data_IF_745913099303
#
_entry.id   IF_745913099303
#
_cell.length_a   1.000
_cell.length_b   1.000
_cell.length_c   1.000
_cell.angle_alpha   90.00
_cell.angle_beta   90.00
_cell.angle_gamma   90.00
#
_symmetry.space_group_name_H-M   'P 1'
#
loop_
_entity.id
_entity.type
_entity.pdbx_description
1 polymer ?
#
# COMPACT_ATOMS: atom_id res chain seq x y z
N UNK A 1 1.93 15.80 14.74
CA UNK A 1 0.58 16.25 14.74
C UNK A 1 -0.56 16.74 14.33
N UNK A 2 -1.62 16.92 13.84
CA UNK A 2 -2.56 17.49 13.21
C UNK A 2 -2.36 18.89 13.81
N UNK A 3 -1.66 19.46 14.71
CA UNK A 3 -1.93 21.14 15.61
C UNK A 3 -0.33 21.35 15.24
N UNK A 4 0.68 20.08 15.58
CA UNK A 4 1.83 20.64 14.48
C UNK A 4 2.04 21.20 13.11
N UNK A 5 1.30 20.78 12.62
CA UNK A 5 1.13 20.93 10.97
C UNK A 5 0.71 22.44 10.99
N UNK A 6 -0.56 22.98 11.77
CA UNK A 6 -0.97 23.84 11.91
C UNK A 6 0.04 25.46 12.29
N UNK A 7 0.62 25.05 13.20
CA UNK A 7 1.54 25.81 13.76
C UNK A 7 2.92 25.92 12.62
N UNK A 8 3.12 24.89 12.10
CA UNK A 8 4.40 25.31 11.05
C UNK A 8 3.73 25.94 10.11
N UNK A 9 2.28 25.87 9.57
CA UNK A 9 1.82 26.70 8.24
C UNK A 9 1.76 27.79 8.50
N UNK A 10 1.63 27.98 9.83
CA UNK A 10 0.59 29.84 10.90
C UNK A 10 2.69 30.28 10.44
N UNK A 11 3.65 29.55 11.17
CA UNK A 11 5.07 30.36 11.07
C UNK A 11 5.36 29.81 9.55
N UNK A 12 4.79 30.27 8.47
CA UNK A 12 5.33 29.77 7.01
C UNK A 12 4.02 30.96 6.10
N UNK A 13 3.14 31.53 7.01
CA UNK A 13 2.14 32.20 6.49
C UNK A 13 1.71 31.66 4.80
N UNK A 14 0.92 30.63 5.73
CA UNK A 14 0.40 29.42 4.49
C UNK A 14 -1.38 30.09 4.41
N UNK A 15 -1.93 30.18 3.41
CA UNK A 15 -3.49 30.18 3.36
C UNK A 15 -4.08 29.30 3.81
N UNK A 16 -5.43 29.63 4.67
CA UNK A 16 -5.76 28.58 5.41
C UNK A 16 -6.23 27.57 4.45
N UNK A 17 -6.92 27.55 3.42
CA UNK A 17 -7.05 26.71 2.36
C UNK A 17 -5.73 25.54 1.87
N UNK A 18 -5.03 26.05 2.04
CA UNK A 18 -3.81 25.34 2.25
C UNK A 18 -3.29 24.65 3.59
N UNK A 19 -3.57 24.91 4.51
CA UNK A 19 -3.40 24.27 6.19
C UNK A 19 -4.57 23.38 6.44
N UNK A 20 -5.97 23.76 5.59
CA UNK A 20 -6.70 22.34 5.43
C UNK A 20 -6.55 21.35 4.80
N UNK A 21 -5.66 21.52 3.29
CA UNK A 21 -5.23 20.65 2.79
C UNK A 21 -4.28 19.55 3.25
N UNK A 22 -3.33 20.44 3.57
CA UNK A 22 -2.16 19.38 4.40
C UNK A 22 -2.23 18.63 5.42
N UNK A 23 -3.59 19.37 6.27
CA UNK A 23 -4.09 18.54 7.19
C UNK A 23 -4.92 17.09 6.51
N UNK A 24 -5.61 17.08 5.50
CA UNK A 24 -6.33 16.71 4.86
C UNK A 24 -5.01 15.47 4.69
N UNK A 25 -4.08 15.87 3.69
CA UNK A 25 -2.85 15.18 2.93
C UNK A 25 -2.14 14.35 3.97
N UNK A 26 -1.84 14.49 5.17
CA UNK A 26 -1.65 14.06 6.22
C UNK A 26 -2.09 12.66 6.71
N UNK A 27 -3.68 13.31 7.04
CA UNK A 27 -4.88 12.06 7.57
C UNK A 27 -4.89 10.92 6.44
N UNK A 28 -5.02 11.40 5.27
CA UNK A 28 -5.18 10.13 4.41
C UNK A 28 -3.86 9.31 4.24
N UNK A 29 -3.00 10.28 3.83
CA UNK A 29 -1.42 9.12 4.46
C UNK A 29 -1.97 7.92 5.11
N UNK A 30 -1.90 8.58 6.17
CA UNK A 30 -2.06 7.26 7.47
C UNK A 30 -3.33 6.60 7.57
N UNK A 31 -4.03 7.18 6.97
CA UNK A 31 -5.45 6.17 6.92
C UNK A 31 -5.12 5.19 5.58
N UNK A 32 -4.64 5.51 4.45
CA UNK A 32 -4.34 4.49 3.29
C UNK A 32 -3.48 4.06 3.97
N UNK A 33 -2.67 4.22 4.06
CA UNK A 33 -1.02 3.11 4.97
C UNK A 33 -1.69 2.35 5.97
N UNK A 34 -2.92 2.07 6.81
CA UNK A 34 -3.39 1.52 7.93
C UNK A 34 -4.38 0.59 7.65
N UNK A 35 -5.52 1.02 6.92
CA UNK A 35 -7.16 0.76 6.01
C UNK A 35 -7.07 0.54 4.98
N UNK A 36 -6.30 1.15 3.63
CA UNK A 36 -6.86 0.48 2.42
C UNK A 36 -5.47 -0.73 1.97
N UNK A 37 -4.31 -0.56 2.52
CA UNK A 37 -3.47 -0.99 2.33
C UNK A 37 -3.24 -2.23 3.96
N UNK A 38 -4.10 -3.82 3.49
CA UNK A 38 -3.38 -3.91 4.68
C UNK A 38 -2.30 -5.75 4.70
N UNK A 39 -1.49 -4.91 5.12
CA UNK A 39 -0.03 -5.98 4.53
C UNK A 39 -0.14 -6.36 6.06
N UNK A 40 -0.36 -5.52 7.62
CA UNK A 40 -0.09 -6.32 9.09
C UNK A 40 0.42 -5.43 8.96
N UNK A 41 1.32 -4.34 8.96
CA UNK A 41 2.30 -3.41 9.74
C UNK A 41 1.19 -2.46 10.29
N UNK A 42 1.41 -2.03 11.62
CA UNK A 42 0.72 -0.94 12.42
C UNK A 42 1.45 0.14 12.49
N UNK A 43 1.23 1.34 11.86
CA UNK A 43 1.61 2.52 11.96
C UNK A 43 1.67 2.80 13.54
N UNK A 44 3.32 2.89 13.75
CA UNK A 44 3.63 3.62 15.41
C UNK A 44 4.85 5.11 14.96
N UNK A 45 5.07 5.40 13.86
CA UNK A 45 5.34 6.27 13.44
C UNK A 45 4.58 7.18 11.83
N UNK A 46 4.67 8.59 12.27
CA UNK A 46 4.44 9.45 11.33
C UNK A 46 4.89 10.69 11.20
N UNK A 47 6.00 11.01 10.22
CA UNK A 47 6.67 12.18 9.84
C UNK A 47 6.27 13.05 8.69
N UNK A 48 5.56 14.34 8.85
CA UNK A 48 4.94 15.23 7.88
C UNK A 48 5.87 16.47 7.84
N UNK A 49 6.57 16.50 6.29
CA UNK A 49 7.65 17.53 5.96
C UNK A 49 6.53 18.16 5.03
N UNK A 50 6.99 19.57 5.16
CA UNK A 50 6.42 20.79 4.16
C UNK A 50 7.20 21.83 4.21
N UNK A 51 6.76 22.51 2.62
CA UNK A 51 7.56 23.34 2.49
C UNK A 51 6.70 24.75 2.07
N UNK A 52 7.44 26.01 2.30
CA UNK A 52 6.39 27.19 1.87
C UNK A 52 5.76 27.43 0.54
N UNK A 53 6.42 26.75 -0.46
CA UNK A 53 5.36 26.36 -1.60
C UNK A 53 4.19 25.60 -1.37
N UNK A 54 3.92 24.85 -0.47
CA UNK A 54 3.14 23.91 -0.05
C UNK A 54 2.88 22.87 -0.87
N UNK A 55 4.02 22.53 -0.88
CA UNK A 55 4.49 20.80 -1.33
C UNK A 55 4.90 19.89 -0.12
N UNK A 56 4.50 18.84 -0.08
CA UNK A 56 4.75 17.96 1.18
C UNK A 56 5.25 16.66 0.83
N UNK A 57 5.79 16.30 2.06
CA UNK A 57 6.36 14.63 2.05
C UNK A 57 5.55 13.77 3.30
N UNK A 58 5.95 12.65 3.01
CA UNK A 58 4.93 11.96 4.49
C UNK A 58 5.59 10.60 4.62
N UNK A 59 7.10 10.28 5.56
CA UNK A 59 7.32 9.25 5.88
C UNK A 59 6.42 8.92 7.12
N UNK A 60 6.17 7.61 6.97
CA UNK A 60 5.61 6.82 7.84
C UNK A 60 6.32 5.41 7.94
N UNK A 61 6.14 4.90 9.16
CA UNK A 61 6.93 3.38 9.63
C UNK A 61 5.68 2.86 10.52
N UNK A 62 5.84 1.36 9.86
CA UNK A 62 4.64 0.63 10.36
C UNK A 62 5.55 -0.73 11.32
N UNK A 63 5.18 -0.82 11.86
CA UNK A 63 5.77 -2.40 12.74
C UNK A 63 5.08 -3.61 11.99
N UNK A 64 5.16 -4.82 12.09
CA UNK A 64 4.65 -6.36 12.23
C UNK A 64 5.45 -7.03 13.63
N UNK A 65 4.54 -6.58 14.87
CA UNK A 65 4.97 -7.35 16.10
C UNK A 65 5.76 -8.72 16.16
N UNK A 66 5.05 -9.67 15.59
CA UNK A 66 5.10 -11.35 15.16
C UNK A 66 6.17 -11.64 13.97
N UNK A 67 6.94 -10.78 12.85
CA UNK A 67 7.49 -10.56 12.04
C UNK A 67 8.67 -9.90 12.57
N UNK A 68 8.29 -9.40 14.07
CA UNK A 68 9.52 -8.58 13.93
C UNK A 68 10.31 -7.76 12.98
N UNK A 69 9.65 -7.23 11.83
CA UNK A 69 10.15 -6.37 10.86
C UNK A 69 9.42 -4.88 11.04
N UNK A 70 10.13 -4.09 10.44
CA UNK A 70 9.40 -2.43 10.20
C UNK A 70 9.49 -2.33 8.56
N UNK A 71 8.24 -1.57 8.19
CA UNK A 71 8.07 -0.98 6.99
C UNK A 71 7.60 0.26 6.95
N UNK A 72 8.44 0.57 5.59
CA UNK A 72 8.28 2.59 5.45
C UNK A 72 7.72 2.63 4.48
N UNK A 73 6.59 4.05 4.41
CA UNK A 73 6.04 4.29 3.53
C UNK A 73 6.11 5.80 3.20
N UNK A 74 6.47 6.14 2.03
CA UNK A 74 7.10 7.39 1.33
C UNK A 74 6.01 7.83 0.18
N UNK A 75 5.45 9.01 0.78
CA UNK A 75 4.56 9.53 0.14
C UNK A 75 5.15 11.07 -0.49
N UNK A 76 4.96 11.52 -1.72
CA UNK A 76 5.45 12.72 -2.46
C UNK A 76 4.02 13.47 -2.90
N UNK A 77 4.29 15.07 -2.34
CA UNK A 77 2.65 15.28 -3.49
C UNK A 77 3.30 15.39 -4.92
N UNK A 78 4.30 16.24 -4.59
CA UNK A 78 4.74 16.10 -6.16
C UNK A 78 4.21 15.32 -7.72
N UNK A 79 4.28 13.74 -7.03
CA UNK A 79 3.72 12.87 -7.89
C UNK A 79 2.50 11.88 -7.37
N UNK A 80 1.41 12.54 -6.55
CA UNK A 80 0.78 12.02 -6.38
C UNK A 80 -0.65 12.61 -7.15
N UNK A 81 -1.25 11.72 -7.83
CA UNK A 81 -2.16 11.71 -8.58
C UNK A 81 -3.84 11.41 -7.91
N UNK A 82 -3.83 10.59 -6.73
CA UNK A 82 -5.05 9.67 -6.28
C UNK A 82 -4.53 9.58 -4.44
N UNK A 83 -5.14 9.69 -4.20
CA UNK A 83 -4.70 9.15 -2.70
C UNK A 83 -5.06 7.62 -2.06
N UNK A 84 -5.94 6.85 -3.44
CA UNK A 84 -6.40 5.50 -3.29
C UNK A 84 -5.84 4.87 -4.14
N UNK A 85 -5.46 5.33 -5.17
CA UNK A 85 -4.95 4.13 -6.57
C UNK A 85 -3.20 5.00 -6.18
N UNK A 86 -2.41 3.86 -6.26
CA UNK A 86 -1.07 3.92 -6.22
C UNK A 86 -0.16 5.35 -5.55
N UNK A 87 -0.66 5.60 -4.53
CA UNK A 87 -0.51 6.52 -4.05
C UNK A 87 1.27 6.92 -3.59
N UNK A 88 1.58 6.05 -3.24
CA UNK A 88 2.88 5.83 -2.74
C UNK A 88 3.94 5.88 -3.69
N UNK A 89 5.13 6.54 -3.25
CA UNK A 89 6.61 6.67 -3.89
C UNK A 89 7.11 5.59 -3.90
N UNK A 90 7.19 4.74 -2.66
CA UNK A 90 7.86 4.22 -2.41
C UNK A 90 7.57 3.33 -1.29
N UNK A 91 7.26 2.08 -1.09
CA UNK A 91 7.04 1.12 -0.29
C UNK A 91 8.51 -0.04 0.34
N UNK A 92 9.33 0.41 1.82
CA UNK A 92 9.92 -0.04 1.79
C UNK A 92 10.52 -1.15 2.73
N UNK A 93 10.28 -2.35 2.77
CA UNK A 93 10.28 -3.68 3.81
C UNK A 93 11.44 -4.45 3.52
N UNK A 94 11.85 -5.08 4.25
CA UNK A 94 13.03 -6.12 4.27
C UNK A 94 12.34 -7.26 4.07
N UNK A 95 11.04 -7.79 4.36
CA UNK A 95 10.23 -8.84 3.96
C UNK A 95 9.07 -8.56 3.21
N UNK A 96 9.07 -9.20 1.86
CA UNK A 96 7.49 -9.61 1.09
C UNK A 96 7.05 -10.25 1.59
N UNK A 97 5.66 -10.08 2.01
CA UNK A 97 4.58 -11.36 2.30
C UNK A 97 4.24 -11.79 0.93
N UNK A 98 3.55 -13.26 1.27
CA UNK A 98 2.78 -14.14 0.26
C UNK A 98 1.69 -13.28 -0.34
N UNK A 99 1.05 -12.78 0.86
CA UNK A 99 -0.59 -12.31 0.71
C UNK A 99 -0.68 -10.86 1.64
N UNK A 100 -1.39 -10.16 0.53
CA UNK A 100 -1.27 -8.53 1.34
C UNK A 100 -2.55 -7.92 0.55
N UNK A 101 -3.96 -7.56 1.33
CA UNK A 101 -4.91 -7.28 0.65
C UNK A 101 -4.35 -5.28 0.11
N UNK A 102 -4.48 -5.01 -0.93
CA UNK A 102 -3.98 -4.21 -1.48
C UNK A 102 -5.09 -3.30 -2.24
N UNK A 103 -5.64 -2.16 -1.62
CA UNK A 103 -6.81 -1.74 -2.29
C UNK A 103 -6.42 -0.60 -2.80
N UNK A 104 -5.26 -0.20 -3.30
CA UNK A 104 -4.37 0.61 -3.55
C UNK A 104 -3.82 0.21 -4.93
N UNK A 105 -4.19 -0.78 -5.09
CA UNK A 105 -3.47 -1.51 -6.55
C UNK A 105 -4.30 -1.18 -7.83
N UNK A 106 -3.63 -0.88 -8.87
CA UNK A 106 -4.68 -0.64 -9.88
C UNK A 106 -5.72 -1.44 -10.21
N UNK A 107 -5.27 -2.80 -10.50
CA UNK A 107 -6.24 -4.00 -10.40
C UNK A 107 -7.23 -3.68 -9.44
N UNK A 108 -7.21 -3.40 -8.63
CA UNK A 108 -8.67 -3.27 -7.43
C UNK A 108 -9.44 -1.98 -7.82
N UNK A 109 -9.33 -1.64 -9.47
CA UNK A 109 -10.37 -0.19 -9.49
C UNK A 109 -11.20 -0.56 -9.60
N UNK A 110 -11.99 -1.67 -10.26
CA UNK A 110 -13.79 -2.09 -10.46
C UNK A 110 -13.61 -2.30 -8.97
N UNK A 111 -13.50 -2.97 -7.98
CA UNK A 111 -12.95 -3.40 -6.19
C UNK A 111 -13.81 -1.87 -5.81
N UNK A 112 -12.78 -1.06 -6.22
CA UNK A 112 -13.14 0.30 -5.14
C UNK A 112 -14.19 0.65 -5.49
N UNK A 113 -15.13 0.52 -6.62
CA UNK A 113 -16.24 1.53 -7.34
C UNK A 113 -17.25 0.22 -6.57
N UNK A 114 -17.26 -1.12 -6.54
CA UNK A 114 -18.34 -1.55 -6.38
C UNK A 114 -18.47 -1.80 -4.52
N UNK A 115 -17.34 -1.35 -3.76
CA UNK A 115 -17.28 -0.73 -2.24
C UNK A 115 -18.54 0.58 -1.96
N UNK A 116 -18.21 1.07 -2.83
CA UNK A 116 -19.08 2.36 -2.86
C UNK A 116 -20.60 2.61 -3.15
N UNK A 117 -20.57 1.55 -4.26
CA UNK A 117 -22.16 1.20 -4.75
C UNK A 117 -23.02 0.32 -3.37
N UNK A 118 -21.77 -0.80 -3.09
CA UNK A 118 -22.25 -1.38 -1.54
C UNK A 118 -22.63 -0.78 -0.67
N UNK A 119 -21.45 0.42 -0.23
CA UNK A 119 -21.81 1.32 1.03
C UNK A 119 -22.89 2.52 1.26
N UNK A 120 -23.54 2.34 -0.50
CA UNK A 120 -24.42 3.42 -0.55
C UNK A 120 -26.24 2.49 -0.46
N UNK A 121 -25.82 1.22 -0.71
CA UNK A 121 -26.85 0.67 -0.20
C UNK A 121 -27.43 0.25 0.83
N UNK A 122 -26.94 0.79 1.76
CA UNK A 122 -27.05 0.78 3.51
C UNK A 122 -27.13 -0.33 4.14
N UNK A 123 -26.99 0.01 5.85
CA UNK A 123 -26.37 -1.19 6.35
C UNK A 123 -27.11 -2.86 6.40
N UNK A 124 -28.18 -2.71 5.81
CA UNK A 124 -29.05 -3.78 6.28
C UNK A 124 -28.49 -4.79 5.06
N UNK A 125 -28.46 -4.25 3.73
CA UNK A 125 -27.60 -4.97 2.80
C UNK A 125 -26.55 -5.65 2.84
N UNK A 126 -25.56 -4.32 3.44
CA UNK A 126 -24.37 -5.04 3.18
C UNK A 126 -24.36 -6.31 4.24
N UNK A 127 -25.06 -6.17 5.75
CA UNK A 127 -25.71 -7.59 6.61
C UNK A 127 -25.78 -8.58 5.50
N UNK A 128 -26.39 -8.56 4.77
CA UNK A 128 -26.97 -9.44 4.09
C UNK A 128 -26.17 -10.63 3.20
N UNK A 129 -25.44 -9.62 2.54
CA UNK A 129 -23.97 -9.87 1.57
C UNK A 129 -22.75 -10.51 2.30
N UNK A 130 -22.43 -10.18 3.62
CA UNK A 130 -21.71 -10.36 4.69
C UNK A 130 -21.98 -11.70 5.31
N UNK A 131 -23.50 -11.83 5.39
CA UNK A 131 -24.25 -13.32 5.77
C UNK A 131 -24.11 -13.99 5.20
N UNK A 132 -24.23 -14.01 3.54
CA UNK A 132 -23.91 -14.99 2.14
C UNK A 132 -22.53 -15.52 2.15
N UNK A 133 -21.41 -14.15 2.38
CA UNK A 133 -19.84 -14.88 2.17
C UNK A 133 -19.55 -15.49 3.09
N UNK A 134 -20.31 -15.04 4.52
CA UNK A 134 -20.15 -16.14 5.81
C UNK A 134 -20.32 -17.50 5.42
N UNK A 135 -21.21 -17.61 4.86
CA UNK A 135 -21.85 -19.38 5.14
C UNK A 135 -20.84 -20.35 4.51
N UNK A 136 -19.93 -19.95 4.31
CA UNK A 136 -18.97 -21.34 3.89
C UNK A 136 -18.36 -22.08 4.79
N UNK A 137 -17.92 -21.00 6.25
CA UNK A 137 -17.92 -21.89 7.38
C UNK A 137 -18.96 -23.53 7.93
N UNK A 138 -19.83 -23.28 6.72
CA UNK A 138 -21.28 -24.60 7.16
C UNK A 138 -21.08 -24.92 5.56
N UNK A 139 -20.53 -24.54 4.59
CA UNK A 139 -20.35 -25.42 2.70
C UNK A 139 -19.10 -25.18 2.62
N UNK A 140 -18.58 -26.24 2.47
CA UNK A 140 -17.28 -26.38 1.93
C UNK A 140 -17.07 -25.53 -0.08
N UNK A 141 -16.51 -25.17 0.08
CA UNK A 141 -16.12 -24.54 -1.22
C UNK A 141 -15.23 -25.23 -2.37
N UNK A 142 -15.72 -25.30 -3.64
CA UNK A 142 -14.99 -25.78 -4.56
C UNK A 142 -13.59 -25.21 -4.73
N UNK A 143 -12.57 -24.48 -3.87
CA UNK A 143 -11.73 -24.10 -3.80
C UNK A 143 -11.04 -25.09 -3.29
N UNK A 144 -12.12 -25.16 -1.94
CA UNK A 144 -11.42 -26.03 -0.54
C UNK A 144 -10.88 -27.65 -1.29
N UNK A 145 -11.82 -28.20 -2.65
CA UNK A 145 -11.98 -29.33 -2.75
C UNK A 145 -10.82 -29.53 -3.94
N UNK A 146 -10.51 -28.18 -4.33
CA UNK A 146 -8.89 -28.35 -5.51
C UNK A 146 -7.73 -27.80 -5.12
N UNK A 147 -7.98 -28.09 -3.60
CA UNK A 147 -6.94 -27.80 -2.59
C UNK A 147 -6.15 -26.00 -2.65
N UNK A 148 -6.97 -25.36 -3.33
CA UNK A 148 -6.36 -23.76 -3.28
C UNK A 148 -6.84 -23.14 -2.16
N UNK A 149 -5.85 -23.01 -1.24
CA UNK A 149 -5.89 -22.46 -0.39
C UNK A 149 -6.44 -20.64 -0.49
N UNK A 150 -7.34 -20.24 0.18
CA UNK A 150 -7.42 -18.90 0.38
C UNK A 150 -6.89 -18.10 1.34
N UNK A 151 -5.77 -16.98 0.67
CA UNK A 151 -5.04 -16.47 1.72
C UNK A 151 -5.95 -15.77 3.09
N UNK A 152 -5.18 -15.45 4.37
CA UNK A 152 -6.26 -15.19 5.20
C UNK A 152 -6.52 -13.74 5.00
N UNK A 153 -6.31 -12.99 3.77
CA UNK A 153 -6.41 -11.32 3.70
C UNK A 153 -8.12 -11.54 3.30
N UNK A 154 -8.70 -12.69 3.04
CA UNK A 154 -9.62 -12.86 2.17
C UNK A 154 -10.65 -13.47 2.90
N UNK A 155 -10.57 -13.45 4.44
CA UNK A 155 -11.31 -13.91 5.38
C UNK A 155 -12.21 -12.90 5.99
N UNK A 156 -14.21 -12.99 6.35
CA UNK A 156 -14.73 -11.79 6.44
C UNK A 156 -14.06 -11.35 8.18
N UNK A 157 -14.07 -10.42 8.32
CA UNK A 157 -13.86 -9.69 9.54
C UNK A 157 -14.88 -10.32 10.27
N UNK A 158 -14.13 -10.69 11.58
CA UNK A 158 -15.46 -10.78 12.81
C UNK A 158 -16.22 -9.82 13.30
N UNK A 159 -15.71 -8.72 13.34
CA UNK A 159 -16.49 -7.64 13.84
C UNK A 159 -16.37 -6.47 12.67
N UNK A 160 -17.35 -5.84 12.31
CA UNK A 160 -18.05 -4.75 11.44
C UNK A 160 -18.58 -3.28 12.45
N UNK A 161 -18.08 -2.43 12.53
CA UNK A 161 -18.92 -1.31 13.04
C UNK A 161 -20.61 -1.05 12.08
N UNK A 162 -21.54 -1.58 12.54
CA UNK A 162 -22.19 -1.07 11.53
C UNK A 162 -23.09 0.37 11.94
N UNK A 163 -23.14 1.19 13.12
CA UNK A 163 -23.08 2.55 12.92
C UNK A 163 -22.14 3.22 12.18
N UNK A 164 -20.92 2.51 12.07
CA UNK A 164 -20.56 3.84 10.58
C UNK A 164 -20.85 3.09 9.51
N UNK A 165 -21.71 1.69 9.12
CA UNK A 165 -22.37 1.76 7.98
C UNK A 165 -23.24 2.28 7.93
N UNK A 166 -24.00 2.69 8.47
CA UNK A 166 -24.98 3.24 8.82
C UNK A 166 -24.78 5.20 8.23
N UNK A 167 -23.68 5.75 9.07
CA UNK A 167 -22.91 6.90 8.91
C UNK A 167 -22.47 7.16 7.42
N UNK A 168 -21.98 5.95 7.01
CA UNK A 168 -21.58 6.04 5.72
C UNK A 168 -22.66 6.17 4.19
N UNK A 169 -23.70 5.70 4.85
CA UNK A 169 -24.98 5.71 4.20
C UNK A 169 -26.08 6.92 4.12
N UNK A 170 -25.86 7.88 5.20
CA UNK A 170 -26.57 8.96 5.00
C UNK A 170 -25.32 10.24 4.80
N UNK A 171 -24.16 9.68 4.48
CA UNK A 171 -23.33 11.00 3.64
C UNK A 171 -23.10 10.61 2.17
N UNK A 172 -23.33 9.38 1.95
CA UNK A 172 -23.57 8.79 0.39
C UNK A 172 -22.05 8.99 -0.64
N UNK A 173 -20.66 8.30 0.06
CA UNK A 173 -19.60 9.07 -0.76
C UNK A 173 -19.48 8.72 -2.16
N UNK A 174 -19.28 9.63 -2.69
CA UNK A 174 -19.02 9.44 -4.08
C UNK A 174 -17.92 8.81 -4.80
N UNK A 175 -17.18 8.49 -4.03
CA UNK A 175 -16.03 7.95 -4.38
C UNK A 175 -15.14 7.25 -3.74
N UNK A 176 -14.22 6.38 -3.67
CA UNK A 176 -13.53 5.59 -2.44
C UNK A 176 -12.81 6.33 -1.74
N UNK A 177 -12.20 7.41 -2.28
CA UNK A 177 -11.28 8.52 -0.99
C UNK A 177 -12.00 8.99 -0.27
N UNK A 178 -13.86 9.54 -0.49
CA UNK A 178 -14.85 10.18 0.07
C UNK A 178 -14.94 9.14 1.43
N UNK A 179 -15.43 7.80 0.61
CA UNK A 179 -15.92 6.62 1.43
C UNK A 179 -14.91 6.15 2.46
N UNK A 180 -13.22 5.99 2.32
CA UNK A 180 -12.45 5.99 3.33
C UNK A 180 -12.02 6.89 3.99
N UNK A 181 -12.41 8.28 3.58
CA UNK A 181 -12.21 9.56 4.40
C UNK A 181 -13.03 9.77 5.39
N UNK A 182 -14.30 8.74 5.23
CA UNK A 182 -15.43 8.77 6.65
C UNK A 182 -15.08 8.42 7.93
N UNK A 183 -15.18 9.13 9.33
CA UNK A 183 -14.89 9.08 10.12
C UNK A 183 -15.15 7.19 10.79
N UNK A 184 -14.05 6.79 11.56
CA UNK A 184 -14.53 5.38 11.73
C UNK A 184 -14.83 4.46 10.80
N UNK A 185 -14.44 4.83 9.51
CA UNK A 185 -14.24 3.53 8.28
C UNK A 185 -12.89 2.78 8.47
N UNK A 186 -12.95 1.66 9.08
CA UNK A 186 -11.45 0.81 9.27
C UNK A 186 -10.86 -0.20 8.40
N UNK A 187 -10.02 -0.87 9.16
CA UNK A 187 -9.47 -2.09 7.92
C UNK A 187 -10.45 -3.34 8.06
N UNK A 188 -11.84 -3.05 8.51
CA UNK A 188 -12.50 -4.14 8.98
C UNK A 188 -13.51 -3.50 7.78
N UNK A 189 -13.89 -2.61 7.55
CA UNK A 189 -15.01 -2.21 6.78
C UNK A 189 -14.89 -2.36 5.39
N UNK A 190 -13.39 -1.73 5.16
CA UNK A 190 -13.19 -1.95 3.96
C UNK A 190 -12.53 -3.49 3.55
N UNK A 191 -12.44 -4.32 4.37
CA UNK A 191 -11.66 -5.81 4.22
C UNK A 191 -13.20 -6.15 3.91
N UNK A 192 -14.44 -6.02 4.50
CA UNK A 192 -15.86 -6.62 4.37
C UNK A 192 -16.01 -6.34 2.58
N UNK A 193 -16.04 -4.82 2.52
CA UNK A 193 -16.47 -4.57 1.44
C UNK A 193 -15.53 -5.13 0.14
N UNK A 194 -14.19 -5.09 0.30
CA UNK A 194 -13.38 -5.89 -0.32
C UNK A 194 -13.78 -7.30 -0.59
N UNK A 195 -14.33 -8.00 0.29
CA UNK A 195 -14.56 -9.67 0.31
C UNK A 195 -16.12 -9.84 -0.33
N UNK A 196 -16.50 -8.79 -0.15
CA UNK A 196 -18.00 -8.69 -1.07
C UNK A 196 -17.60 -8.62 -2.25
N UNK A 197 -17.07 -7.79 -2.59
CA UNK A 197 -16.89 -7.16 -4.16
C UNK A 197 -16.02 -8.32 -4.61
N UNK A 198 -15.42 -9.07 -4.20
CA UNK A 198 -14.32 -10.49 -5.30
C UNK A 198 -15.16 -11.54 -4.79
N UNK A 199 -16.27 -11.74 -4.01
CA UNK A 199 -16.36 -13.05 -3.83
C UNK A 199 -18.35 -12.93 -4.78
N UNK A 200 -18.97 -11.76 -4.52
CA UNK A 200 -20.19 -11.84 -4.97
C UNK A 200 -20.44 -10.94 -6.11
N UNK A 201 -20.01 -9.95 -6.48
CA UNK A 201 -19.82 -9.29 -7.67
C UNK A 201 -18.34 -9.37 -8.60
N UNK A 202 -17.82 -10.69 -8.14
CA UNK A 202 -16.44 -11.04 -9.28
C UNK A 202 -15.75 -10.19 -9.75
N UNK A 203 -15.45 -8.77 -8.57
CA UNK A 203 -14.40 -7.39 -9.33
C UNK A 203 -13.26 -8.05 -8.29
N UNK A 204 -12.31 -8.34 -9.10
CA UNK A 204 -10.63 -8.51 -8.19
C UNK A 204 -10.48 -7.54 -7.33
N UNK A 205 -9.83 -7.93 -6.44
CA UNK A 205 -8.91 -7.23 -5.28
C UNK A 205 -7.41 -8.12 -5.61
N UNK A 206 -6.16 -6.91 -5.17
CA UNK A 206 -4.48 -7.22 -5.51
C UNK A 206 -4.76 -8.00 -4.42
N UNK A 207 -4.10 -8.79 -4.01
CA UNK A 207 -3.48 -9.74 -3.30
C UNK A 207 -2.30 -9.63 -3.11
N UNK A 208 -1.65 -8.83 -4.05
CA UNK A 208 0.00 -8.92 -4.37
C UNK A 208 0.38 -8.20 -3.04
N UNK A 209 1.85 -7.92 -2.11
CA UNK A 209 2.36 -6.99 -1.61
C UNK A 209 3.18 -6.00 -2.68
N UNK A 210 2.97 -4.76 -2.18
CA UNK A 210 3.39 -4.12 -3.38
C UNK A 210 4.90 -2.98 -2.97
N UNK A 211 5.59 -3.88 -2.04
CA UNK A 211 6.62 -3.53 -1.33
C UNK A 211 7.66 -3.50 -2.55
N UNK A 212 8.70 -2.58 -3.06
CA UNK A 212 9.34 -2.17 -4.17
C UNK A 212 10.62 -2.63 -3.41
N UNK A 213 11.52 -4.03 -3.57
CA UNK A 213 12.58 -3.91 -3.14
C UNK A 213 12.97 -3.24 -1.95
N UNK A 214 13.43 -3.54 -0.65
CA UNK A 214 14.46 -3.15 -0.06
C UNK A 214 16.28 -3.36 0.01
N UNK A 215 16.90 -2.64 -0.46
CA UNK A 215 18.40 -2.28 -0.69
C UNK A 215 18.76 -3.24 -0.87
N UNK A 216 19.33 -3.90 -2.05
CA UNK A 216 20.00 -5.31 -2.65
C UNK A 216 21.14 -5.28 -1.81
N UNK A 217 21.71 -4.43 -0.74
CA UNK A 217 23.12 -4.26 -0.54
C UNK A 217 23.12 -4.43 0.84
N UNK A 218 22.56 -3.97 1.51
CA UNK A 218 22.32 -3.64 2.82
C UNK A 218 21.44 -3.15 4.13
N UNK A 219 21.09 -3.46 5.18
CA UNK A 219 20.05 -2.59 6.35
C UNK A 219 20.10 -1.58 6.90
N UNK A 220 19.27 -1.23 7.31
CA UNK A 220 19.21 0.25 7.64
C UNK A 220 19.59 0.20 8.98
N UNK A 221 19.81 -0.81 9.84
CA UNK A 221 20.24 -0.47 11.21
C UNK A 221 22.03 -1.41 11.45
N UNK A 222 22.95 -0.23 11.41
CA UNK A 222 23.35 0.36 12.47
C UNK A 222 24.76 -0.84 12.26
N UNK A 223 24.72 -1.47 12.03
CA UNK A 223 26.11 -2.64 11.62
C UNK A 223 26.41 -2.97 10.55
N UNK A 224 27.81 -2.59 10.29
CA UNK A 224 28.32 -2.97 8.81
C UNK A 224 28.70 -4.43 8.56
N UNK A 225 27.20 -4.72 7.72
CA UNK A 225 27.16 -5.83 7.44
C UNK A 225 28.10 -6.48 5.99
N UNK A 226 29.22 -6.96 6.20
CA UNK A 226 30.68 -7.51 5.47
C UNK A 226 29.53 -7.54 3.73
N UNK A 227 30.20 -6.83 3.06
CA UNK A 227 29.37 -6.87 1.62
C UNK A 227 29.38 -8.25 1.41
N UNK A 228 27.96 -8.36 0.94
CA UNK A 228 27.29 -9.64 0.35
C UNK A 228 28.50 -10.00 -1.38
N UNK A 229 29.08 -10.33 -0.80
CA UNK A 229 29.48 -10.33 -2.37
C UNK A 229 29.21 -11.60 -3.36
N UNK A 230 28.51 -12.77 -2.38
CA UNK A 230 27.86 -13.69 -3.60
C UNK A 230 27.03 -13.14 -3.82
N UNK A 231 26.03 -12.18 -3.75
CA UNK A 231 24.87 -11.61 -4.15
C UNK A 231 25.12 -10.73 -5.12
N UNK A 232 25.94 -9.86 -5.15
CA UNK A 232 26.77 -8.82 -5.73
C UNK A 232 27.16 -9.43 -7.04
N UNK A 233 27.58 -10.25 -7.07
CA UNK A 233 28.47 -11.29 -8.52
C UNK A 233 27.56 -11.56 -8.91
N UNK A 234 26.46 -12.61 -8.45
CA UNK A 234 24.76 -13.42 -8.88
C UNK A 234 24.40 -11.47 -9.96
N UNK A 235 23.66 -10.78 -9.07
CA UNK A 235 23.78 -9.22 -9.51
C UNK A 235 24.19 -8.54 -11.27
N UNK A 236 25.59 -8.73 -10.86
CA UNK A 236 26.33 -8.58 -12.08
C UNK A 236 26.46 -9.66 -13.32
N UNK A 237 26.43 -10.84 -12.69
CA UNK A 237 26.45 -11.74 -13.91
C UNK A 237 25.05 -11.86 -14.29
N UNK A 238 23.66 -11.79 -14.05
CA UNK A 238 22.21 -11.70 -14.34
C UNK A 238 22.15 -10.37 -15.15
N UNK A 239 22.92 -8.93 -15.05
CA UNK A 239 23.00 -7.86 -15.73
C UNK A 239 23.55 -7.88 -16.61
N UNK A 240 25.07 -8.73 -16.87
CA UNK A 240 25.80 -9.37 -17.71
C UNK A 240 24.63 -10.32 -19.13
N UNK A 241 24.23 -11.09 -18.60
CA UNK A 241 23.39 -11.92 -19.47
C UNK A 241 22.90 -11.00 -20.35
N UNK A 242 21.80 -10.44 -19.15
CA UNK A 242 20.87 -8.98 -19.91
C UNK A 242 21.27 -8.35 -20.72
N UNK A 243 22.05 -8.03 -20.99
CA UNK A 243 23.26 -7.09 -22.00
C UNK A 243 23.40 -7.95 -22.99
N UNK A 244 23.87 -9.03 -22.93
CA UNK A 244 24.21 -9.84 -24.18
C UNK A 244 23.36 -10.46 -24.70
N UNK A 245 22.19 -10.74 -24.42
CA UNK A 245 20.73 -11.05 -25.06
C UNK A 245 19.99 -10.17 -25.53
N UNK A 246 20.20 -9.12 -24.85
CA UNK A 246 19.35 -7.64 -25.67
C UNK A 246 19.66 -7.60 -26.81
N UNK A 247 18.39 -7.47 -27.52
CA UNK A 247 18.58 -7.23 -29.28
C UNK A 247 18.52 -5.60 -29.78
N UNK A 248 19.93 -5.28 -29.01
CA UNK A 248 20.66 -4.06 -29.76
C UNK A 248 22.01 -4.17 -30.09
N UNK A 249 22.08 -2.53 -30.86
CA UNK A 249 23.25 -2.50 -31.84
C UNK A 249 24.47 -3.03 -31.13
N UNK A 250 25.35 -3.61 -31.95
CA UNK A 250 26.62 -4.48 -31.34
C UNK A 250 27.79 -3.52 -30.57
N UNK A 251 27.75 -1.64 -31.09
CA UNK A 251 28.06 -0.76 -30.29
C UNK A 251 27.41 -0.08 -29.22
N UNK A 252 26.13 -0.49 -28.75
CA UNK A 252 25.66 -0.27 -27.93
C UNK A 252 25.40 -1.42 -26.39
N UNK A 253 25.64 -2.48 -26.97
CA UNK A 253 25.41 -3.49 -26.28
C UNK A 253 27.14 -3.60 -25.37
N UNK A 254 28.21 -3.40 -26.55
CA UNK A 254 29.56 -3.18 -26.11
C UNK A 254 29.76 -1.94 -24.99
N UNK A 255 29.30 -0.65 -25.38
CA UNK A 255 29.11 0.13 -24.54
C UNK A 255 28.62 -0.02 -22.59
N UNK A 256 27.58 -0.98 -23.19
CA UNK A 256 26.89 -1.41 -21.84
C UNK A 256 27.92 -2.15 -20.71
N UNK A 257 28.11 -2.54 -21.37
CA UNK A 257 29.34 -3.99 -20.98
C UNK A 257 30.34 -3.27 -20.57
N UNK A 258 30.77 -2.40 -21.34
CA UNK A 258 32.42 -1.57 -21.12
C UNK A 258 31.78 -0.68 -19.52
N UNK A 259 30.76 -0.28 -19.37
CA UNK A 259 30.35 0.65 -17.92
C UNK A 259 30.11 -0.30 -17.01
N UNK A 260 29.33 -1.67 -17.53
CA UNK A 260 29.02 -2.82 -16.41
C UNK A 260 30.64 -3.03 -15.59
N UNK A 261 31.26 -3.33 -16.53
CA UNK A 261 32.91 -4.07 -15.83
C UNK A 261 33.23 -2.79 -15.29
N UNK A 262 33.49 -1.51 -15.54
CA UNK A 262 33.73 -0.68 -14.95
C UNK A 262 33.48 -0.15 -13.38
N UNK A 263 32.13 -0.73 -12.97
CA UNK A 263 31.59 -0.57 -11.59
C UNK A 263 31.88 -1.96 -11.17
N UNK A 264 31.75 -3.01 -11.95
CA UNK A 264 32.37 -4.06 -10.79
C UNK A 264 33.47 -4.09 -10.56
N UNK A 265 34.71 -3.52 -11.28
CA UNK A 265 36.31 -3.21 -10.50
C UNK A 265 36.29 -1.66 -10.06
N UNK A 266 35.33 -1.09 -9.90
CA UNK A 266 35.62 -0.10 -8.90
C UNK A 266 35.67 -0.79 -7.11
N UNK A 267 36.60 -0.62 -6.71
CA UNK A 267 37.49 -0.79 -5.05
C UNK A 267 36.02 -0.58 -4.36
N UNK A 268 35.57 -1.57 -3.77
CA UNK A 268 34.76 -0.60 -2.43
C UNK A 268 36.12 -0.52 -1.58
N UNK A 269 36.00 0.53 -1.04
CA UNK A 269 37.07 0.73 0.06
C UNK A 269 35.90 0.31 1.58
#
# INVERSE_FOLDING_TARGET
TLEEIEKACDSLNLHSSTVSRLKYASRMAAKVDNVVLQDGFKLYHHSFVLSEDGKWAVIQQGLNENARYARRYHWLSTKLSSFVEEPHNAIVSDIKKKFVLDMTAKESEEARNVCVDIAQEGSKRVKRLVAEVSREKEQATLNKWLGKERPAVLFMPRRINWRVMDDIYDIKPRNYEELVSIRGVGANIVRALALISEVIYEKPVSISDPVKYTYAHGGKDGVPYPVDRKTYDKSISILRQIVEEARIGNKEKLRALARLKRFSQAKVF
#
